data_IF_645969039848
#
_entry.id   IF_645969039848
#
_cell.length_a   1.000
_cell.length_b   1.000
_cell.length_c   1.000
_cell.angle_alpha   90.00
_cell.angle_beta   90.00
_cell.angle_gamma   90.00
#
_symmetry.space_group_name_H-M   'P 1'
#
loop_
_entity.id
_entity.type
_entity.pdbx_description
1 polymer ?
#
# COMPACT_ATOMS: atom_id res chain seq x y z
N UNK A 1 27.60 -16.58 -14.12
CA UNK A 1 26.44 -16.53 -15.02
C UNK A 1 25.10 -16.06 -13.60
N UNK A 2 24.83 -17.47 -13.19
CA UNK A 2 23.63 -17.40 -12.38
C UNK A 2 23.46 -16.15 -11.56
N UNK A 3 24.56 -16.09 -10.54
CA UNK A 3 24.61 -14.71 -9.73
C UNK A 3 24.85 -13.68 -10.30
N UNK A 4 25.80 -13.24 -11.41
CA UNK A 4 25.39 -11.76 -12.01
C UNK A 4 23.97 -11.49 -12.78
N UNK A 5 23.62 -12.41 -12.81
CA UNK A 5 21.93 -12.81 -13.34
C UNK A 5 21.15 -11.52 -12.64
N UNK A 6 21.39 -12.47 -11.05
CA UNK A 6 20.53 -12.35 -9.85
C UNK A 6 20.75 -10.84 -9.72
N UNK A 7 22.37 -10.38 -9.69
CA UNK A 7 22.47 -8.81 -9.16
C UNK A 7 22.14 -8.11 -10.49
N UNK A 8 21.82 -8.35 -11.68
CA UNK A 8 20.99 -7.42 -12.45
C UNK A 8 19.36 -7.47 -12.41
N UNK A 9 18.72 -8.46 -12.21
CA UNK A 9 17.33 -8.55 -12.09
C UNK A 9 16.91 -7.59 -10.67
N UNK A 10 17.70 -7.97 -9.43
CA UNK A 10 17.69 -7.18 -8.00
C UNK A 10 18.09 -5.87 -8.81
N UNK A 11 18.92 -5.03 -9.81
CA UNK A 11 19.06 -3.87 -9.28
C UNK A 11 18.37 -3.26 -10.69
N UNK A 12 17.08 -4.18 -11.38
CA UNK A 12 16.30 -3.19 -11.93
C UNK A 12 15.04 -3.38 -11.11
N UNK A 13 15.05 -4.64 -10.45
CA UNK A 13 13.47 -4.40 -9.79
C UNK A 13 13.66 -3.03 -8.56
N UNK A 14 15.21 -2.79 -8.09
CA UNK A 14 15.40 -1.77 -7.43
C UNK A 14 14.69 -0.26 -8.32
N UNK A 15 15.47 -0.45 -9.35
CA UNK A 15 15.41 0.75 -10.28
C UNK A 15 13.26 1.43 -10.24
N UNK A 16 12.28 0.13 -10.66
CA UNK A 16 11.27 0.15 -10.74
C UNK A 16 10.38 0.39 -9.42
N UNK A 17 11.08 -0.16 -8.30
CA UNK A 17 10.76 0.03 -7.03
C UNK A 17 10.74 1.65 -6.43
N UNK A 18 11.49 2.42 -6.84
CA UNK A 18 12.06 3.86 -6.68
C UNK A 18 10.88 4.13 -7.43
N UNK A 19 10.70 4.11 -9.20
CA UNK A 19 9.70 4.55 -9.95
C UNK A 19 8.11 4.59 -9.07
N UNK A 20 7.91 3.62 -8.31
CA UNK A 20 6.95 3.68 -7.71
C UNK A 20 6.28 4.90 -6.37
N UNK A 21 7.59 5.03 -6.06
CA UNK A 21 7.54 6.44 -5.09
C UNK A 21 7.45 8.17 -5.81
N UNK A 22 8.87 7.72 -7.01
CA UNK A 22 9.02 9.14 -7.77
C UNK A 22 8.59 8.23 -9.14
N UNK A 23 7.65 8.70 -9.94
CA UNK A 23 7.33 7.99 -11.44
C UNK A 23 8.27 8.40 -12.87
N UNK A 24 8.96 9.67 -12.01
CA UNK A 24 9.88 9.74 -12.82
C UNK A 24 11.46 10.05 -12.01
N UNK A 25 12.16 9.55 -13.12
CA UNK A 25 13.64 9.06 -12.36
C UNK A 25 14.99 9.92 -13.26
N UNK A 26 15.76 10.18 -12.94
CA UNK A 26 17.27 10.50 -13.65
C UNK A 26 18.28 9.41 -13.61
N UNK A 27 18.77 8.99 -14.95
CA UNK A 27 20.02 8.37 -15.29
C UNK A 27 20.91 8.68 -14.10
N UNK A 28 21.58 9.90 -14.26
CA UNK A 28 22.36 10.17 -13.07
C UNK A 28 22.34 9.73 -11.62
N UNK A 29 21.19 10.07 -11.18
CA UNK A 29 20.90 10.12 -9.60
C UNK A 29 20.75 8.33 -9.29
N UNK A 30 20.07 7.73 -10.66
CA UNK A 30 20.03 5.88 -10.23
C UNK A 30 21.15 5.18 -10.56
N UNK A 31 22.13 6.03 -10.95
CA UNK A 31 23.69 5.50 -11.09
C UNK A 31 24.24 5.83 -9.71
N UNK A 32 24.29 7.02 -9.65
CA UNK A 32 24.69 7.55 -7.84
C UNK A 32 24.26 6.35 -6.64
N UNK A 33 22.65 6.35 -6.86
CA UNK A 33 22.39 5.55 -6.05
C UNK A 33 22.64 3.85 -6.07
N UNK A 34 22.60 3.39 -7.05
CA UNK A 34 22.78 1.95 -7.31
C UNK A 34 24.11 1.85 -7.79
N UNK A 35 25.07 2.95 -6.98
CA UNK A 35 26.43 2.46 -7.39
C UNK A 35 27.15 1.98 -8.66
N UNK A 36 26.37 2.11 -9.72
CA UNK A 36 26.79 1.53 -11.10
C UNK A 36 27.17 2.81 -12.58
N UNK A 37 27.65 2.13 -13.32
CA UNK A 37 27.97 3.22 -14.22
C UNK A 37 26.88 3.78 -15.29
N UNK A 38 26.32 5.00 -15.46
CA UNK A 38 25.44 5.69 -16.31
C UNK A 38 25.30 4.99 -17.46
N UNK A 39 26.25 4.22 -17.89
CA UNK A 39 25.99 3.50 -19.35
C UNK A 39 25.26 1.89 -18.94
N UNK A 40 25.25 1.09 -17.73
CA UNK A 40 24.65 0.35 -16.99
C UNK A 40 23.37 0.72 -16.83
N UNK A 41 22.63 1.77 -16.49
CA UNK A 41 21.66 1.76 -16.08
C UNK A 41 20.94 2.52 -17.44
N UNK A 42 21.92 2.86 -18.31
CA UNK A 42 20.83 3.22 -19.42
C UNK A 42 20.63 1.70 -20.35
N UNK A 43 21.18 0.60 -20.21
CA UNK A 43 20.86 -0.81 -20.14
C UNK A 43 19.83 -1.18 -19.48
N UNK A 44 19.97 -0.74 -18.38
CA UNK A 44 18.51 -1.30 -17.40
C UNK A 44 17.33 -0.83 -17.79
N UNK A 45 17.51 0.40 -17.81
CA UNK A 45 16.01 1.00 -18.65
C UNK A 45 15.49 1.01 -20.20
N UNK A 46 16.78 0.46 -20.80
CA UNK A 46 16.45 0.22 -21.72
C UNK A 46 15.60 -1.23 -22.10
N UNK A 47 16.18 -2.22 -21.08
CA UNK A 47 15.39 -3.64 -21.25
C UNK A 47 14.08 -3.52 -20.47
N UNK A 48 13.92 -2.64 -19.26
CA UNK A 48 12.87 -2.43 -18.55
C UNK A 48 11.66 -1.82 -19.69
N UNK A 49 12.19 -1.13 -20.66
CA UNK A 49 11.25 -0.36 -21.95
C UNK A 49 10.63 -1.35 -23.08
N UNK A 50 11.47 -2.24 -23.09
CA UNK A 50 11.09 -3.40 -23.70
C UNK A 50 10.21 -4.38 -23.60
N UNK A 51 10.28 -4.22 -22.52
CA UNK A 51 9.56 -4.92 -21.04
C UNK A 51 8.15 -4.41 -21.45
N UNK A 52 8.11 -3.08 -21.14
CA UNK A 52 6.72 -1.92 -21.14
C UNK A 52 6.76 -2.22 -19.81
N UNK A 53 7.32 -2.53 -19.00
CA UNK A 53 7.30 -1.45 -17.71
C UNK A 53 7.36 0.20 -17.45
N UNK A 54 8.33 0.72 -18.33
CA UNK A 54 8.76 2.09 -18.02
C UNK A 54 9.01 2.23 -19.70
N UNK A 55 8.68 4.21 -20.04
CA UNK A 55 9.15 4.54 -20.98
C UNK A 55 10.06 5.45 -20.31
N UNK A 56 11.52 5.75 -21.81
CA UNK A 56 12.45 6.40 -21.44
C UNK A 56 12.14 7.63 -21.99
N UNK A 57 13.00 8.65 -20.99
CA UNK A 57 13.05 10.11 -21.28
C UNK A 57 13.88 10.81 -21.75
N UNK A 58 14.46 11.98 -22.21
CA UNK A 58 15.82 12.22 -22.16
C UNK A 58 16.16 12.69 -20.63
N UNK A 59 17.19 11.79 -20.52
CA UNK A 59 18.14 12.16 -19.08
C UNK A 59 17.38 11.29 -18.28
N UNK A 60 16.67 10.23 -18.77
CA UNK A 60 15.90 9.43 -17.31
C UNK A 60 14.85 8.17 -17.66
N UNK A 61 13.63 7.71 -17.33
CA UNK A 61 12.83 7.21 -17.45
C UNK A 61 11.45 8.09 -16.67
N UNK A 62 10.10 7.74 -17.19
CA UNK A 62 8.89 7.79 -16.76
C UNK A 62 8.12 6.40 -16.44
N UNK A 63 7.59 6.40 -15.26
CA UNK A 63 6.45 4.93 -15.18
C UNK A 63 5.96 4.93 -16.82
N UNK A 64 5.36 3.48 -16.77
CA UNK A 64 5.04 3.61 -18.20
C UNK A 64 3.31 4.16 -17.62
N UNK A 65 3.02 4.84 -18.87
CA UNK A 65 1.60 5.22 -18.40
C UNK A 65 0.39 4.29 -18.07
N UNK A 66 1.07 2.90 -19.16
CA UNK A 66 -0.24 1.72 -19.40
C UNK A 66 0.24 1.13 -18.06
N UNK A 67 1.11 1.00 -17.20
CA UNK A 67 1.17 -0.08 -15.99
C UNK A 67 0.94 1.12 -14.78
N UNK A 68 1.02 1.96 -15.13
CA UNK A 68 0.55 3.41 -13.68
C UNK A 68 -0.95 3.08 -13.93
N UNK A 69 -1.19 3.35 -14.92
CA UNK A 69 -2.72 3.11 -15.44
C UNK A 69 -3.65 1.52 -14.56
N UNK A 70 -2.48 0.81 -15.03
CA UNK A 70 -3.05 -0.35 -14.77
C UNK A 70 -3.29 -0.92 -13.35
N UNK A 71 -2.24 -0.54 -12.47
CA UNK A 71 -2.42 -0.75 -10.81
C UNK A 71 -3.40 0.69 -10.42
N UNK A 72 -3.81 1.35 -10.53
CA UNK A 72 -4.39 2.17 -10.25
C UNK A 72 -6.37 1.42 -10.78
N UNK A 73 -6.74 1.02 -11.76
CA UNK A 73 -7.60 0.09 -11.82
C UNK A 73 -7.60 -1.24 -10.85
N UNK A 74 -6.68 -1.79 -10.36
CA UNK A 74 -6.43 -2.90 -9.71
C UNK A 74 -6.59 -2.13 -8.43
N UNK A 75 -6.34 -1.15 -7.80
CA UNK A 75 -6.63 -0.32 -6.81
C UNK A 75 -7.73 -0.06 -6.81
N UNK A 76 -8.26 0.56 -7.31
CA UNK A 76 -9.78 0.42 -7.73
C UNK A 76 -10.73 -0.32 -7.11
N UNK A 77 -10.22 -2.01 -7.92
CA UNK A 77 -10.84 -2.97 -8.13
C UNK A 77 -10.55 -3.53 -6.40
N UNK A 78 -10.10 -3.24 -5.81
CA UNK A 78 -9.47 -3.96 -4.31
C UNK A 78 -10.70 -2.42 -3.20
N UNK A 79 -10.46 -1.73 -2.99
CA UNK A 79 -11.27 -0.50 -2.75
C UNK A 79 -12.83 -0.86 -2.98
N UNK A 80 -13.32 -1.16 -4.44
CA UNK A 80 -14.52 -1.35 -4.20
C UNK A 80 -15.14 -2.71 -3.76
N UNK A 81 -14.14 -3.83 -3.92
CA UNK A 81 -14.19 -5.17 -2.67
C UNK A 81 -14.20 -5.07 -1.16
N UNK A 82 -13.11 -4.18 -0.84
CA UNK A 82 -12.80 -4.16 0.12
C UNK A 82 -14.38 -3.71 1.40
N UNK A 83 -14.72 -2.17 0.36
CA UNK A 83 -16.21 -1.49 0.77
C UNK A 83 -17.33 -2.39 1.16
N UNK A 84 -17.58 -3.78 0.18
CA UNK A 84 -18.97 -4.99 0.45
C UNK A 84 -18.20 -5.33 1.57
N UNK A 85 -17.17 -5.41 2.67
CA UNK A 85 -17.62 -6.18 4.05
C UNK A 85 -17.28 -5.16 4.92
N UNK A 86 -17.85 -3.49 4.64
CA UNK A 86 -18.57 -2.95 5.42
C UNK A 86 -19.92 -3.23 5.83
N UNK A 87 -20.14 -3.34 7.09
CA UNK A 87 -21.72 -3.29 7.15
C UNK A 87 -22.18 -2.04 7.95
N UNK A 88 -23.30 -1.91 8.02
CA UNK A 88 -24.63 -0.32 8.50
C UNK A 88 -24.05 -0.80 10.03
N UNK A 89 -23.57 0.76 10.46
CA UNK A 89 -23.49 0.92 11.85
C UNK A 89 -22.04 0.55 12.10
N UNK A 90 -20.90 0.27 11.38
CA UNK A 90 -19.42 -0.41 11.58
C UNK A 90 -19.03 0.90 12.28
N UNK A 91 -18.25 0.67 12.94
CA UNK A 91 -16.93 1.81 13.39
C UNK A 91 -15.43 1.16 12.65
N UNK A 92 -15.16 2.02 11.85
CA UNK A 92 -13.73 1.44 11.10
C UNK A 92 -12.51 2.34 11.19
N UNK A 93 -11.10 1.51 11.49
CA UNK A 93 -10.17 2.61 11.17
C UNK A 93 -9.57 2.52 9.95
N UNK A 94 -9.43 3.47 9.11
CA UNK A 94 -8.26 3.71 8.05
C UNK A 94 -7.32 4.10 8.07
N UNK A 95 -6.18 3.93 7.83
CA UNK A 95 -4.84 4.63 7.89
C UNK A 95 -4.49 4.94 6.70
N UNK A 96 -3.09 5.85 6.40
CA UNK A 96 -2.77 6.93 5.74
C UNK A 96 -2.68 6.00 4.41
N UNK A 97 -2.95 5.04 3.77
CA UNK A 97 -2.96 4.38 2.65
C UNK A 97 -4.30 4.99 1.61
N UNK A 98 -3.35 5.18 0.53
CA UNK A 98 -4.43 6.03 -0.57
C UNK A 98 -5.21 4.78 -1.02
N UNK A 99 -4.79 3.41 -1.36
CA UNK A 99 -6.02 2.73 -1.10
C UNK A 99 -7.11 2.08 -1.04
N UNK A 100 -6.87 2.70 0.83
CA UNK A 100 -7.41 2.00 1.81
C UNK A 100 -8.73 3.28 2.03
N UNK A 101 -7.99 5.04 1.59
CA UNK A 101 -8.98 5.95 0.94
C UNK A 101 -9.78 6.05 0.29
N UNK A 102 -9.10 5.55 -0.90
CA UNK A 102 -10.61 5.00 -1.82
C UNK A 102 -11.64 4.45 -1.80
N UNK A 103 -11.66 3.33 -0.81
CA UNK A 103 -12.56 2.82 -0.33
C UNK A 103 -13.47 3.46 0.23
N UNK A 104 -13.57 4.72 0.64
CA UNK A 104 -14.82 5.54 1.50
C UNK A 104 -16.00 5.94 0.47
N UNK A 105 -15.54 5.99 -0.75
CA UNK A 105 -16.51 6.46 -1.78
C UNK A 105 -17.48 5.43 -2.07
N UNK A 106 -16.90 3.86 -1.73
CA UNK A 106 -17.75 2.86 -2.37
C UNK A 106 -18.50 2.22 -1.43
N UNK A 107 -18.77 2.88 0.02
CA UNK A 107 -19.63 2.33 1.09
C UNK A 107 -20.91 2.75 0.52
N UNK A 108 -21.96 1.76 0.72
CA UNK A 108 -23.13 1.53 0.47
C UNK A 108 -23.98 1.86 1.98
N UNK A 109 -23.38 1.79 2.82
CA UNK A 109 -24.01 0.84 4.02
C UNK A 109 -24.30 2.37 4.98
N UNK A 110 -25.19 2.17 5.83
CA UNK A 110 -25.51 3.31 6.70
C UNK A 110 -25.11 3.28 7.39
N UNK A 111 -25.16 4.79 8.00
CA UNK A 111 -24.55 5.32 9.84
C UNK A 111 -23.01 4.44 10.28
N UNK A 112 -22.14 4.44 9.01
CA UNK A 112 -20.40 4.22 9.31
C UNK A 112 -20.34 4.97 9.62
N UNK A 113 -18.91 4.82 10.72
CA UNK A 113 -17.71 6.25 11.35
C UNK A 113 -16.92 5.27 11.28
N UNK A 114 -15.85 6.30 10.04
CA UNK A 114 -14.62 6.25 9.58
C UNK A 114 -13.40 7.02 10.94
N UNK A 115 -12.86 6.22 11.42
CA UNK A 115 -11.85 6.91 12.12
C UNK A 115 -10.48 6.72 11.51
N UNK A 116 -9.69 8.70 11.10
CA UNK A 116 -8.38 7.82 10.16
C UNK A 116 -7.01 9.06 11.02
N UNK A 117 -6.16 8.52 10.08
CA UNK A 117 -5.10 9.46 10.52
C UNK A 117 -4.83 9.88 9.33
N UNK A 118 -5.27 9.72 8.24
CA UNK A 118 -5.16 10.65 6.99
C UNK A 118 -5.54 11.80 6.31
N UNK A 119 -4.74 12.97 6.60
CA UNK A 119 -5.24 14.28 6.39
C UNK A 119 -5.61 14.18 5.00
N UNK A 120 -5.78 13.14 3.83
CA UNK A 120 -6.09 13.38 2.41
C UNK A 120 -7.62 13.22 2.85
N UNK A 121 -7.78 12.46 3.78
CA UNK A 121 -9.42 12.52 4.20
C UNK A 121 -10.47 13.56 3.86
N UNK A 122 -10.03 14.61 4.30
CA UNK A 122 -10.47 16.30 4.43
C UNK A 122 -10.83 16.41 2.67
N UNK A 123 -10.21 16.20 1.48
CA UNK A 123 -10.26 16.27 0.06
C UNK A 123 -10.99 14.79 -0.94
N UNK A 124 -11.27 13.99 0.13
CA UNK A 124 -12.13 12.97 -0.42
C UNK A 124 -13.70 12.81 -0.68
N UNK A 125 -14.24 12.56 -1.62
CA UNK A 125 -15.34 11.89 -1.83
C UNK A 125 -15.71 10.50 -1.03
N UNK A 126 -16.74 10.98 -0.07
CA UNK A 126 -17.34 9.88 -0.01
C UNK A 126 -19.31 9.90 0.73
N UNK A 127 -19.70 9.41 0.84
CA UNK A 127 -21.17 8.91 0.85
C UNK A 127 -21.51 10.01 2.31
N UNK A 128 -22.73 10.96 2.24
CA UNK A 128 -23.62 11.61 3.24
C UNK A 128 -23.78 10.60 4.56
N UNK A 129 -24.02 9.65 4.18
CA UNK A 129 -24.03 8.43 5.61
C UNK A 129 -23.10 7.60 6.11
N UNK A 130 -21.46 8.25 5.63
CA UNK A 130 -20.58 7.93 6.23
C UNK A 130 -19.90 9.35 7.16
N UNK A 131 -19.74 8.75 8.28
CA UNK A 131 -19.07 9.82 9.27
C UNK A 131 -17.39 10.08 9.45
N UNK A 132 -16.47 11.00 8.94
CA UNK A 132 -15.22 11.00 9.09
C UNK A 132 -14.61 11.66 10.23
N UNK A 133 -14.02 11.05 10.89
CA UNK A 133 -12.89 11.44 12.27
C UNK A 133 -11.47 11.47 12.03
N UNK A 134 -10.83 12.45 11.84
CA UNK A 134 -9.67 12.89 12.05
C UNK A 134 -8.60 12.82 12.93
N UNK A 135 -8.36 11.76 13.42
CA UNK A 135 -7.38 11.51 14.81
C UNK A 135 -6.61 13.06 15.00
N UNK A 136 -6.70 13.89 14.74
CA UNK A 136 -5.50 15.23 14.68
C UNK A 136 -4.16 14.66 15.27
N UNK A 137 -3.37 15.56 15.29
CA UNK A 137 -2.13 15.07 15.46
C UNK A 137 -1.00 15.92 14.32
N UNK A 138 0.61 15.46 14.73
CA UNK A 138 1.70 16.22 13.49
C UNK A 138 1.05 16.18 12.65
N UNK A 139 0.88 16.73 11.26
CA UNK A 139 0.92 16.47 10.39
C UNK A 139 2.18 15.95 9.08
N UNK A 140 2.59 14.95 8.67
CA UNK A 140 3.70 13.95 8.05
C UNK A 140 3.65 14.17 6.36
N UNK A 141 4.31 15.13 6.09
CA UNK A 141 4.77 14.62 4.27
C UNK A 141 5.12 13.25 4.16
N UNK A 142 5.46 12.76 3.08
CA UNK A 142 4.21 13.33 1.71
C UNK A 142 3.25 12.43 1.84
N UNK A 143 2.56 11.65 3.08
CA UNK A 143 1.51 11.06 3.21
C UNK A 143 0.27 11.60 3.69
N UNK A 144 0.75 12.72 4.14
CA UNK A 144 -0.44 14.04 4.92
C UNK A 144 -0.78 13.06 6.12
N UNK A 145 -0.07 12.04 6.76
CA UNK A 145 -0.17 11.49 8.21
C UNK A 145 0.10 12.06 9.39
N UNK A 146 -1.09 11.95 9.85
CA UNK A 146 -1.31 12.60 11.34
C UNK A 146 -0.79 11.37 12.16
N UNK A 147 0.32 11.91 13.22
CA UNK A 147 0.72 11.20 14.01
C UNK A 147 1.60 11.60 15.18
N UNK A 148 2.19 11.20 16.24
CA UNK A 148 2.64 11.72 17.03
C UNK A 148 1.46 11.60 18.30
N UNK A 149 1.98 12.59 19.05
CA UNK A 149 1.38 11.47 20.83
C UNK A 149 -0.18 12.15 20.86
N UNK A 150 -0.49 13.14 19.94
CA UNK A 150 -1.90 13.56 20.24
C UNK A 150 -2.99 13.07 19.00
N UNK A 151 -2.05 12.32 18.67
CA UNK A 151 -2.67 11.24 17.43
C UNK A 151 -3.19 9.96 18.21
N UNK A 152 -2.42 9.61 18.82
CA UNK A 152 -2.17 8.64 19.72
C UNK A 152 -3.37 8.54 20.79
N UNK A 153 -3.26 9.70 21.46
CA UNK A 153 -3.96 9.88 22.54
C UNK A 153 -5.22 10.14 22.26
N UNK A 154 -5.78 10.50 20.97
CA UNK A 154 -6.87 10.19 20.50
C UNK A 154 -7.65 8.86 20.30
N UNK A 155 -6.77 8.07 19.76
CA UNK A 155 -6.74 6.65 18.94
C UNK A 155 -6.94 5.76 20.25
N UNK A 156 -6.34 5.61 21.12
CA UNK A 156 -6.16 4.85 22.17
C UNK A 156 -7.82 4.76 23.33
N UNK A 157 -8.36 5.64 23.15
CA UNK A 157 -9.89 5.24 24.09
C UNK A 157 -11.13 4.90 23.19
N UNK A 158 -9.99 4.39 21.44
CA UNK A 158 -11.21 4.08 20.63
C UNK A 158 -11.22 2.82 20.16
N UNK A 159 -12.17 2.01 20.31
CA UNK A 159 -12.57 0.66 19.86
C UNK A 159 -12.93 0.39 18.57
N UNK A 160 -12.58 -0.19 17.21
CA UNK A 160 -13.01 0.26 16.08
C UNK A 160 -13.70 -1.36 15.74
N UNK A 161 -14.92 -1.66 14.81
CA UNK A 161 -15.25 -2.77 14.52
C UNK A 161 -14.03 -3.53 13.81
N UNK A 162 -13.78 -2.87 12.43
CA UNK A 162 -12.33 -3.49 11.65
C UNK A 162 -11.37 -2.58 11.46
N UNK A 163 -10.28 -2.58 10.99
CA UNK A 163 -9.56 -1.98 10.82
C UNK A 163 -9.26 -2.57 9.38
N UNK A 164 -9.64 -1.46 8.31
CA UNK A 164 -9.23 -1.25 7.00
C UNK A 164 -7.66 -0.52 6.71
N UNK A 165 -6.68 -1.61 6.50
CA UNK A 165 -4.74 -1.25 6.41
C UNK A 165 -4.64 -1.60 4.90
N UNK A 166 -3.74 0.25 4.82
CA UNK A 166 -2.92 -0.48 3.57
C UNK A 166 -1.35 -0.61 3.99
N UNK A 167 -0.42 -0.53 3.08
CA UNK A 167 1.45 -1.29 3.20
C UNK A 167 1.97 -0.88 2.39
N UNK A 168 3.22 -0.50 2.90
CA UNK A 168 4.43 -0.36 1.90
C UNK A 168 5.14 -1.25 1.74
N UNK A 169 5.00 -2.87 2.13
CA UNK A 169 4.90 -4.05 1.45
C UNK A 169 4.56 -5.02 2.54
N UNK A 170 4.24 -6.86 2.61
CA UNK A 170 3.72 -7.32 3.19
C UNK A 170 4.50 -8.46 2.68
N UNK A 171 4.60 -9.49 3.67
CA UNK A 171 5.65 -10.61 3.57
C UNK A 171 5.14 -11.78 4.86
N UNK A 172 5.34 -13.17 4.79
CA UNK A 172 4.65 -14.17 5.77
C UNK A 172 5.71 -13.87 7.09
N UNK A 173 6.87 -13.10 6.76
CA UNK A 173 7.86 -13.18 7.91
C UNK A 173 7.11 -12.22 8.69
N UNK A 174 7.60 -10.89 8.13
CA UNK A 174 7.58 -9.67 8.52
C UNK A 174 6.04 -9.01 9.09
N UNK A 175 5.22 -10.02 8.09
CA UNK A 175 3.55 -8.82 8.17
C UNK A 175 3.50 -7.78 7.31
N UNK A 176 2.62 -6.83 7.82
CA UNK A 176 3.02 -5.70 7.25
C UNK A 176 3.99 -4.42 7.57
N UNK A 177 4.82 -3.94 6.55
CA UNK A 177 5.68 -2.91 6.85
C UNK A 177 5.32 -1.76 6.07
N UNK A 178 5.52 -0.68 6.70
CA UNK A 178 5.70 1.08 6.12
C UNK A 178 7.18 1.33 5.95
N UNK A 179 7.45 2.30 4.86
CA UNK A 179 8.96 3.39 4.83
C UNK A 179 8.57 4.31 5.75
N UNK A 180 7.46 4.78 6.60
CA UNK A 180 7.67 5.95 7.82
C UNK A 180 7.63 5.65 8.98
N UNK A 181 8.79 5.39 9.71
CA UNK A 181 8.36 5.22 10.89
C UNK A 181 7.43 5.88 11.87
N UNK A 182 7.05 7.32 11.95
CA UNK A 182 6.34 7.57 12.60
C UNK A 182 4.50 7.26 12.32
N UNK A 183 4.55 6.18 11.55
CA UNK A 183 3.24 5.74 11.26
C UNK A 183 3.48 4.19 11.90
N UNK A 184 3.89 3.73 12.46
CA UNK A 184 4.20 2.68 13.11
C UNK A 184 3.38 2.23 14.54
N UNK A 185 3.37 3.34 15.47
CA UNK A 185 2.72 3.63 16.59
C UNK A 185 1.02 3.48 16.50
N UNK A 186 0.64 4.45 15.18
CA UNK A 186 -0.56 4.64 15.14
C UNK A 186 -1.20 3.16 14.26
N UNK A 187 -0.66 2.82 13.27
CA UNK A 187 -0.90 1.26 12.29
C UNK A 187 -0.72 0.09 14.14
N UNK A 188 0.09 0.37 14.31
CA UNK A 188 -0.24 -1.02 15.87
C UNK A 188 -1.46 -0.15 16.62
N UNK A 189 -1.85 0.61 17.30
CA UNK A 189 -2.54 0.96 17.70
C UNK A 189 -4.43 0.70 17.07
N UNK A 190 -4.07 1.26 15.67
CA UNK A 190 -5.22 0.95 14.86
C UNK A 190 -5.66 -1.25 15.14
N UNK A 191 -4.58 -1.14 14.38
CA UNK A 191 -5.00 -2.71 14.37
C UNK A 191 -5.09 -3.56 15.93
N UNK A 192 -4.38 -2.96 17.12
CA UNK A 192 -5.06 -3.38 18.45
C UNK A 192 -6.28 -3.32 18.91
N UNK A 193 -6.83 -2.63 18.42
CA UNK A 193 -8.01 -1.63 18.67
C UNK A 193 -9.03 -2.60 17.45
N UNK A 194 -8.73 -3.31 16.83
CA UNK A 194 -9.81 -3.47 15.70
C UNK A 194 -10.10 -5.09 16.29
N UNK A 195 -11.56 -4.98 16.85
CA UNK A 195 -12.53 -6.06 17.46
C UNK A 195 -13.04 -6.91 16.48
N UNK A 196 -12.93 -7.23 15.42
CA UNK A 196 -13.77 -8.15 14.79
C UNK A 196 -12.69 -8.55 13.53
N UNK A 197 -11.33 -7.72 13.07
CA UNK A 197 -10.63 -8.09 12.56
C UNK A 197 -9.60 -7.27 11.97
N UNK A 198 -8.11 -6.98 11.27
CA UNK A 198 -8.15 -6.18 10.21
C UNK A 198 -8.06 -6.50 8.92
N UNK A 199 -7.95 -6.14 7.72
CA UNK A 199 -8.38 -6.08 6.30
C UNK A 199 -7.13 -5.42 5.85
N UNK A 200 -6.62 -5.85 5.07
CA UNK A 200 -5.28 -5.93 4.52
C UNK A 200 -5.17 -5.25 3.17
N UNK A 201 -5.56 -4.03 2.40
CA UNK A 201 -5.62 -3.87 0.83
C UNK A 201 -4.04 -3.38 0.91
N UNK A 202 -3.51 -4.12 -0.43
CA UNK A 202 -2.55 -4.01 -0.95
C UNK A 202 -2.54 -4.08 -2.15
N UNK A 203 -1.95 -4.05 -3.81
CA UNK A 203 -1.70 -4.33 -4.90
C UNK A 203 -0.89 -5.11 -5.35
N UNK A 204 -0.53 -6.18 -6.32
CA UNK A 204 0.65 -6.99 -6.45
C UNK A 204 1.25 -6.59 -6.23
N UNK A 205 2.49 -5.22 -6.29
CA UNK A 205 3.56 -4.28 -5.91
C UNK A 205 3.90 -4.53 -4.51
N UNK A 206 3.07 -5.04 -3.57
CA UNK A 206 3.51 -4.51 -2.62
C UNK A 206 3.85 -6.16 -1.55
N UNK A 207 3.33 -7.44 -2.59
CA UNK A 207 3.07 -8.93 -2.11
C UNK A 207 4.90 -9.36 -2.24
N UNK A 208 4.75 -9.80 -1.15
CA UNK A 208 6.20 -10.35 -0.89
C UNK A 208 7.20 -9.34 -0.97
N UNK A 209 7.11 -8.16 -0.28
CA UNK A 209 8.13 -7.13 -0.07
C UNK A 209 8.27 -6.74 1.25
N UNK A 210 9.22 -6.06 2.07
CA UNK A 210 9.11 -5.43 3.12
C UNK A 210 10.02 -3.95 2.52
N UNK A 211 8.96 -3.15 3.76
CA UNK A 211 9.74 -2.13 3.81
C UNK A 211 10.86 -1.69 5.08
N UNK A 212 10.90 -0.52 5.64
CA UNK A 212 12.26 -0.54 6.89
C UNK A 212 11.35 -0.42 7.93
N UNK A 213 10.35 -0.11 7.94
CA UNK A 213 9.46 -0.41 9.73
C UNK A 213 8.75 -1.92 9.58
N UNK A 214 8.83 -2.47 10.53
CA UNK A 214 7.27 -3.71 10.35
C UNK A 214 6.41 -2.75 11.36
N UNK A 215 4.79 -2.69 11.23
CA UNK A 215 3.67 -1.70 11.36
C UNK A 215 2.87 -2.78 11.43
N UNK A 216 2.83 -3.68 11.61
CA UNK A 216 1.89 -5.14 11.91
C UNK A 216 2.08 -6.06 11.60
N UNK A 217 2.22 -7.22 12.64
CA UNK A 217 2.64 -8.61 12.84
C UNK A 217 1.21 -9.32 12.00
N UNK A 218 1.75 -10.20 10.80
CA UNK A 218 1.18 -10.97 10.37
C UNK A 218 0.04 -11.41 10.69
N UNK A 219 0.19 -11.97 12.01
CA UNK A 219 -1.23 -13.07 12.75
C UNK A 219 -2.29 -11.73 13.40
N UNK A 220 -2.06 -10.68 13.37
CA UNK A 220 -3.25 -9.75 13.50
C UNK A 220 -4.13 -9.78 11.73
N UNK A 221 -3.80 -9.52 10.73
CA UNK A 221 -4.35 -9.50 9.65
C UNK A 221 -5.13 -11.13 8.96
N UNK A 222 -6.64 -10.79 9.12
CA UNK A 222 -7.54 -11.48 8.98
C UNK A 222 -7.64 -11.81 7.54
N UNK A 223 -7.22 -10.76 7.08
CA UNK A 223 -7.67 -10.55 5.55
C UNK A 223 -6.74 -9.90 4.77
N UNK A 224 -6.22 -10.48 3.25
CA UNK A 224 -5.49 -9.73 2.69
C UNK A 224 -6.28 -9.83 1.51
N UNK A 225 -6.47 -8.41 0.77
CA UNK A 225 -7.34 -8.21 -0.45
C UNK A 225 -5.82 -7.96 -1.03
N UNK A 226 -6.03 -8.46 -2.10
CA UNK A 226 -4.78 -8.39 -3.28
C UNK A 226 -5.78 -8.53 -5.05
N UNK A 227 -4.65 -8.21 -6.07
CA UNK A 227 -5.14 -8.24 -6.90
C UNK A 227 -5.02 -9.83 -7.78
N UNK A 228 -5.59 -9.98 -9.14
CA UNK A 228 -4.52 -11.33 -10.03
C UNK A 228 -3.78 -11.23 -10.37
N UNK A 229 -2.80 -10.49 -10.22
CA UNK A 229 -1.25 -10.32 -10.60
C UNK A 229 -0.59 -10.32 -9.19
N UNK A 230 -0.88 -10.72 -8.36
CA UNK A 230 0.08 -10.96 -6.95
C UNK A 230 0.76 -12.38 -7.32
N UNK A 231 1.68 -12.69 -6.44
CA UNK A 231 2.95 -13.24 -7.29
C UNK A 231 2.29 -14.55 -6.13
N UNK A 232 1.98 -15.82 -6.97
CA UNK A 232 1.26 -16.98 -5.86
C UNK A 232 1.90 -17.37 -4.96
N UNK A 233 3.41 -17.34 -4.83
CA UNK A 233 4.48 -17.96 -4.02
C UNK A 233 4.37 -17.35 -2.76
N UNK A 234 4.63 -15.64 -2.51
CA UNK A 234 4.55 -15.20 -1.24
C UNK A 234 3.04 -15.07 -0.63
N UNK A 235 2.02 -15.16 -1.74
CA UNK A 235 0.44 -15.24 -1.06
C UNK A 235 0.54 -16.83 -0.63
N UNK A 236 1.19 -18.08 -0.91
CA UNK A 236 0.82 -19.17 0.24
C UNK A 236 1.53 -19.07 1.02
N UNK A 237 2.54 -19.05 1.26
CA UNK A 237 3.15 -17.99 2.54
C UNK A 237 2.65 -17.44 3.28
N UNK A 238 1.59 -16.66 3.22
CA UNK A 238 0.72 -15.48 3.73
C UNK A 238 0.08 -16.33 3.96
N UNK A 239 -0.55 -17.24 3.71
CA UNK A 239 -1.91 -18.16 3.69
C UNK A 239 -1.36 -19.12 4.94
N UNK A 240 -0.36 -19.86 4.07
CA UNK A 240 0.25 -20.95 5.84
C UNK A 240 0.30 -20.05 6.86
N UNK A 241 0.29 -18.37 7.01
CA UNK A 241 0.24 -17.74 8.51
C UNK A 241 -0.99 -17.56 9.02
N UNK A 242 -2.42 -18.57 8.11
CA UNK A 242 -3.80 -18.48 8.78
C UNK A 242 -4.44 -16.89 7.98
N UNK A 243 -3.63 -16.36 7.10
CA UNK A 243 -4.46 -14.79 6.51
C UNK A 243 -5.00 -15.38 5.44
N UNK A 244 -6.81 -15.27 5.30
CA UNK A 244 -7.64 -15.47 4.43
C UNK A 244 -7.00 -14.16 3.40
N UNK A 245 -6.55 -14.94 2.44
CA UNK A 245 -6.60 -13.71 0.93
C UNK A 245 -7.55 -13.74 -0.15
N UNK A 246 -8.06 -13.07 -0.84
CA UNK A 246 -8.90 -12.44 -2.03
C UNK A 246 -8.00 -11.90 -2.73
N UNK A 247 -8.37 -12.46 -3.96
CA UNK A 247 -7.36 -11.77 -5.26
C UNK A 247 -9.18 -11.20 -5.76
N UNK A 248 -8.98 -9.89 -6.45
CA UNK A 248 -9.59 -8.93 -7.05
C UNK A 248 -9.75 -9.36 -8.57
N UNK A 249 -10.17 -9.71 -9.65
CA UNK A 249 -9.85 -9.69 -10.97
C UNK A 249 -10.82 -8.88 -11.68
N UNK A 250 -10.47 -8.29 -12.92
CA UNK A 250 -10.51 -7.14 -13.90
C UNK A 250 -12.53 -7.52 -14.37
N UNK A 251 -12.09 -8.90 -14.42
CA UNK A 251 -13.51 -9.25 -14.47
C UNK A 251 -14.64 -9.67 -13.37
N UNK A 252 -14.42 -9.36 -12.49
CA UNK A 252 -14.84 -9.38 -11.06
C UNK A 252 -15.68 -7.42 -11.43
N UNK A 253 -16.19 -7.22 -12.09
CA UNK A 253 -16.47 -5.39 -12.19
C UNK A 253 -16.68 -5.07 -13.68
#
# INVERSE_FOLDING_TARGET
MKREQAIVDSRRKRILDMMQTNPQVRVDELAQELGVSLITIRRDLQFLEDQKLLRRVYGGAVASLDAAAEIQIYRKLIARYAATLVSANDSLFVNTSRNVLNMLEYIQCSNVTVITNNGKAISCNYPPNVTVVLTGGELRHPKDAMVGDFALRNLNPIYANKAFMGCSGISAENGMTTELFHEVSVNETMIDHATQGVYLLADHTKIGKNSSFISGPIEKIKVLITDEKAPEEPLELIRDRGVAVYQVRKSDF
#
